data_IF_948787647853
#
_entry.id   IF_948787647853
#
_cell.length_a   1.000
_cell.length_b   1.000
_cell.length_c   1.000
_cell.angle_alpha   90.00
_cell.angle_beta   90.00
_cell.angle_gamma   90.00
#
_symmetry.space_group_name_H-M   'P 1'
#
loop_
_entity.id
_entity.type
_entity.pdbx_description
1 polymer ?
#
# COMPACT_ATOMS: atom_id res chain seq x y z
N UNK A 1 -9.93 15.66 21.25
CA UNK A 1 -9.21 14.43 20.12
C UNK A 1 -10.60 14.71 19.57
N UNK A 2 -10.17 14.89 18.09
CA UNK A 2 -11.42 14.10 17.14
C UNK A 2 -10.87 12.76 16.63
N UNK A 3 -12.00 12.31 16.73
CA UNK A 3 -11.75 10.48 16.22
C UNK A 3 -11.47 10.30 15.24
N UNK A 4 -10.64 10.77 14.20
CA UNK A 4 -10.56 10.44 12.74
C UNK A 4 -11.01 9.11 12.48
N UNK A 5 -12.21 8.98 11.75
CA UNK A 5 -12.62 7.10 11.89
C UNK A 5 -11.09 6.70 10.43
N UNK A 6 -10.33 5.48 11.00
CA UNK A 6 -9.58 4.93 10.12
C UNK A 6 -10.62 4.00 9.51
N UNK A 7 -9.91 4.01 7.85
CA UNK A 7 -10.68 3.18 7.29
C UNK A 7 -10.13 1.58 7.12
N UNK A 8 -10.58 0.76 6.78
CA UNK A 8 -10.25 -0.74 6.53
C UNK A 8 -10.55 -0.69 4.74
N UNK A 9 -10.04 -0.35 3.98
CA UNK A 9 -10.11 -1.08 2.23
C UNK A 9 -9.41 -2.58 2.16
N UNK A 10 -10.42 -3.05 1.41
CA UNK A 10 -10.30 -4.15 0.65
C UNK A 10 -10.68 -4.18 -0.73
N UNK A 11 -9.42 -4.18 -1.76
CA UNK A 11 -9.96 -4.33 -3.07
C UNK A 11 -10.64 -5.50 -3.30
N UNK A 12 -11.88 -5.60 -4.27
CA UNK A 12 -12.56 -6.76 -4.60
C UNK A 12 -11.69 -7.55 -5.94
N UNK A 13 -10.76 -7.07 -6.54
CA UNK A 13 -9.70 -7.14 -7.35
C UNK A 13 -8.40 -7.03 -7.04
N UNK A 14 -7.24 -8.02 -7.31
CA UNK A 14 -6.22 -8.02 -7.31
C UNK A 14 -5.73 -6.49 -7.46
N UNK A 15 -4.83 -5.94 -6.05
CA UNK A 15 -4.64 -4.65 -6.47
C UNK A 15 -3.02 -4.35 -7.05
N UNK A 16 -2.87 -3.65 -7.87
CA UNK A 16 -1.97 -3.39 -8.60
C UNK A 16 -0.67 -2.79 -7.96
N UNK A 17 0.34 -2.56 -7.94
CA UNK A 17 1.59 -1.66 -7.53
C UNK A 17 1.37 -0.27 -7.66
N UNK A 18 0.97 0.43 -8.55
CA UNK A 18 0.38 1.92 -8.86
C UNK A 18 -0.90 2.24 -8.06
N UNK A 19 -1.81 1.31 -7.71
CA UNK A 19 -3.08 1.46 -6.61
C UNK A 19 -2.34 1.56 -5.71
N UNK A 20 -1.48 0.72 -4.84
CA UNK A 20 -1.09 0.54 -3.56
C UNK A 20 -0.09 1.87 -3.23
N UNK A 21 0.36 2.45 -4.63
CA UNK A 21 1.54 4.02 -4.18
C UNK A 21 0.62 4.90 -4.19
N UNK A 22 -0.23 4.69 -4.96
CA UNK A 22 -1.82 5.99 -4.67
C UNK A 22 -2.22 5.86 -3.64
N UNK A 23 -2.56 4.59 -3.16
CA UNK A 23 -3.03 4.35 -1.68
C UNK A 23 -2.27 5.16 -0.39
N UNK A 24 -0.80 4.69 -0.59
CA UNK A 24 0.33 5.55 0.50
C UNK A 24 0.04 6.91 0.22
N UNK A 25 0.27 7.33 -0.54
CA UNK A 25 -0.15 8.75 -1.04
C UNK A 25 -0.78 9.77 -0.40
N UNK A 26 -2.13 9.23 -0.62
CA UNK A 26 -3.61 9.59 -0.33
C UNK A 26 -3.56 9.31 1.41
N UNK A 27 -3.65 8.40 1.99
CA UNK A 27 -4.13 6.84 3.27
C UNK A 27 -4.12 8.43 4.44
N UNK A 28 -4.37 8.96 5.19
CA UNK A 28 -4.34 8.97 6.50
C UNK A 28 -3.87 8.20 7.60
N UNK A 29 -2.69 8.95 8.38
CA UNK A 29 -2.31 8.09 9.05
C UNK A 29 -3.21 7.16 10.22
N UNK A 30 -3.30 6.13 10.26
CA UNK A 30 -4.04 5.05 10.74
C UNK A 30 -5.04 3.76 10.03
N UNK A 31 -5.24 4.51 9.03
CA UNK A 31 -6.15 4.21 7.71
C UNK A 31 -5.30 2.60 7.37
N UNK A 32 -6.41 1.48 7.13
CA UNK A 32 -5.22 0.23 6.70
C UNK A 32 -5.91 -0.50 5.06
N UNK A 33 -4.94 -0.57 4.70
CA UNK A 33 -5.25 -1.65 3.21
C UNK A 33 -4.85 -2.96 3.36
N UNK A 34 -6.06 -3.73 2.98
CA UNK A 34 -5.80 -5.24 2.78
C UNK A 34 -5.13 -5.15 1.03
N UNK A 35 -3.91 -5.47 1.01
CA UNK A 35 -3.11 -5.34 -0.36
C UNK A 35 -3.32 -7.06 -0.77
N UNK A 36 -3.29 -7.92 -0.30
CA UNK A 36 -2.85 -9.13 -0.35
C UNK A 36 -3.64 -10.32 0.42
N UNK A 37 -4.63 -11.34 -0.07
CA UNK A 37 -5.25 -12.23 1.19
C UNK A 37 -4.74 -13.66 0.55
N UNK A 38 -4.11 -14.64 1.36
CA UNK A 38 -3.17 -15.68 1.05
C UNK A 38 -2.19 -16.16 1.30
N UNK A 39 -1.11 -16.75 0.64
CA UNK A 39 -0.04 -17.08 1.26
C UNK A 39 1.10 -15.76 0.26
N UNK A 40 1.63 -14.89 0.51
CA UNK A 40 2.35 -13.90 -0.51
C UNK A 40 3.50 -14.37 -0.47
N UNK A 41 4.43 -15.28 0.25
CA UNK A 41 5.28 -15.89 -0.41
C UNK A 41 5.17 -17.21 -1.44
N UNK A 42 4.31 -17.68 -0.95
CA UNK A 42 3.69 -18.86 -1.83
C UNK A 42 3.17 -18.21 -3.15
N UNK A 43 2.48 -17.28 -3.32
CA UNK A 43 1.37 -16.92 -4.27
C UNK A 43 2.56 -16.71 -5.16
N UNK A 44 3.74 -15.90 -4.93
CA UNK A 44 4.46 -15.18 -5.73
C UNK A 44 5.48 -15.73 -6.00
N UNK A 45 5.85 -17.17 -5.90
CA UNK A 45 6.96 -18.01 -5.93
C UNK A 45 6.82 -19.30 -7.00
N UNK A 46 7.67 -18.65 -8.27
CA UNK A 46 6.67 -19.78 -9.63
C UNK A 46 6.53 -21.15 -9.60
N UNK A 47 7.66 -22.00 -8.83
CA UNK A 47 6.98 -23.72 -8.70
C UNK A 47 5.78 -23.55 -7.32
N UNK A 48 5.29 -22.66 -6.49
CA UNK A 48 3.64 -23.15 -5.75
C UNK A 48 3.01 -22.07 -6.20
N UNK A 49 3.47 -21.21 -6.90
CA UNK A 49 2.21 -19.80 -7.15
C UNK A 49 1.04 -20.66 -7.95
N UNK A 50 -0.31 -20.46 -7.78
CA UNK A 50 -1.36 -20.84 -8.30
C UNK A 50 -1.44 -19.61 -9.36
N UNK A 51 -1.17 -18.59 -9.42
CA UNK A 51 -1.56 -17.48 -10.36
C UNK A 51 -0.53 -17.79 -11.70
N UNK A 52 -1.64 -16.74 -12.74
CA UNK A 52 -1.16 -17.04 -13.82
C UNK A 52 0.51 -15.88 -13.65
N UNK A 53 1.46 -16.28 -14.64
CA UNK A 53 2.62 -15.77 -14.94
C UNK A 53 3.16 -14.04 -14.60
N UNK A 54 1.73 -13.08 -15.02
CA UNK A 54 1.89 -11.96 -15.02
C UNK A 54 0.82 -11.45 -13.72
N UNK A 55 0.15 -12.19 -13.41
CA UNK A 55 -0.85 -12.07 -11.70
C UNK A 55 0.66 -12.12 -10.65
N UNK A 56 1.21 -13.32 -10.54
CA UNK A 56 2.38 -13.32 -10.16
C UNK A 56 3.53 -12.26 -9.90
N UNK A 57 3.57 -11.90 -11.23
CA UNK A 57 4.94 -10.67 -11.42
C UNK A 57 4.41 -9.30 -10.61
N UNK A 58 2.81 -9.11 -10.86
CA UNK A 58 2.28 -8.04 -10.09
C UNK A 58 2.20 -8.46 -8.85
N UNK A 59 1.68 -9.18 -8.33
CA UNK A 59 2.02 -9.63 -6.93
C UNK A 59 3.46 -9.33 -5.87
N UNK A 60 4.44 -9.59 -7.28
CA UNK A 60 5.92 -9.93 -6.80
C UNK A 60 6.26 -8.07 -6.67
N UNK A 61 5.80 -7.60 -7.77
CA UNK A 61 6.10 -6.18 -7.25
C UNK A 61 5.41 -5.32 -6.09
N UNK A 62 4.31 -5.92 -6.14
CA UNK A 62 3.33 -4.98 -5.53
C UNK A 62 4.26 -4.99 -3.80
N UNK A 63 4.11 -6.49 -3.57
CA UNK A 63 4.67 -7.12 -2.22
C UNK A 63 6.29 -6.19 -1.87
N UNK A 64 7.08 -6.35 -2.74
CA UNK A 64 8.29 -5.64 -3.07
C UNK A 64 8.18 -4.06 -2.77
N UNK A 65 6.71 -3.41 -3.10
CA UNK A 65 6.65 -1.99 -2.90
C UNK A 65 6.28 -1.90 -1.54
N UNK A 66 5.37 -2.57 -1.05
CA UNK A 66 4.67 -2.99 0.45
C UNK A 66 6.35 -2.45 1.35
N UNK A 67 6.92 -3.53 1.44
CA UNK A 67 8.14 -3.47 2.03
C UNK A 67 8.74 -2.49 1.92
N UNK A 68 9.18 -1.58 0.95
CA UNK A 68 9.54 -0.39 0.17
C UNK A 68 9.23 0.54 1.02
N UNK A 69 7.69 0.76 1.18
CA UNK A 69 6.97 1.53 1.83
C UNK A 69 7.43 1.44 3.73
N UNK A 70 7.04 0.44 4.00
CA UNK A 70 7.52 -0.26 5.29
C UNK A 70 8.76 0.33 6.29
N UNK A 71 9.95 0.39 4.92
CA UNK A 71 11.22 0.20 5.33
C UNK A 71 11.87 2.24 5.38
N UNK A 72 10.81 2.94 4.42
CA UNK A 72 10.60 4.15 4.34
C UNK A 72 9.81 5.02 5.73
N UNK A 73 9.38 3.87 6.38
CA UNK A 73 8.27 4.57 7.54
C UNK A 73 6.90 5.27 7.03
N UNK A 74 6.64 4.71 5.92
CA UNK A 74 5.65 5.56 5.11
C UNK A 74 4.47 4.53 5.59
N UNK A 75 4.41 3.22 5.98
CA UNK A 75 3.47 1.92 6.39
C UNK A 75 4.25 1.02 7.22
N UNK A 76 3.12 0.71 8.36
CA UNK A 76 3.37 -0.44 9.00
C UNK A 76 2.91 -1.74 8.46
N UNK A 77 3.66 -2.97 8.53
CA UNK A 77 2.65 -3.90 7.79
C UNK A 77 2.46 -5.22 8.72
N UNK A 78 1.62 -6.01 8.51
CA UNK A 78 0.46 -6.35 9.47
C UNK A 78 0.07 -7.78 9.14
N UNK A 79 0.61 -8.54 9.26
CA UNK A 79 -0.03 -10.06 9.01
C UNK A 79 -1.19 -10.38 9.87
N UNK A 80 -2.56 -10.24 9.58
CA UNK A 80 -3.47 -11.36 10.07
C UNK A 80 -4.23 -12.34 9.72
N UNK A 81 -3.85 -13.91 11.07
CA UNK A 81 -4.79 -14.69 10.37
C UNK A 81 -6.45 -14.67 10.17
N UNK A 82 -6.88 -14.52 9.15
CA UNK A 82 -8.26 -14.69 9.47
C UNK A 82 -9.26 -16.35 9.64
N UNK A 83 -8.56 -17.24 8.78
CA UNK A 83 -8.76 -18.49 8.81
C UNK A 83 -7.72 -19.61 9.05
N UNK A 84 -8.01 -20.83 8.63
CA UNK A 84 -6.99 -22.07 8.29
C UNK A 84 -6.59 -21.50 6.93
N UNK A 85 -5.00 -21.45 6.73
CA UNK A 85 -4.66 -21.30 5.37
C UNK A 85 -4.92 -19.84 4.69
N UNK A 86 -5.70 -18.75 5.68
CA UNK A 86 -6.27 -17.56 5.14
C UNK A 86 -5.16 -16.24 5.44
N UNK A 87 -4.31 -15.87 5.54
CA UNK A 87 -3.64 -14.77 5.97
C UNK A 87 -4.26 -12.90 5.13
N UNK A 88 -4.63 -12.18 6.34
CA UNK A 88 -4.44 -10.95 5.24
C UNK A 88 -3.17 -10.41 5.48
N UNK A 89 -3.21 -9.63 4.09
CA UNK A 89 -1.44 -8.98 4.58
C UNK A 89 -1.95 -7.46 4.50
N UNK A 90 -1.53 -6.81 5.56
CA UNK A 90 -2.35 -5.09 5.50
C UNK A 90 -1.34 -3.94 5.87
N UNK A 91 -1.21 -3.11 4.83
CA UNK A 91 -0.53 -2.03 4.97
C UNK A 91 -1.15 -0.78 6.13
N UNK A 92 -0.57 -0.05 7.44
CA UNK A 92 -0.96 0.79 7.85
C UNK A 92 -0.49 1.63 7.77
N UNK A 93 -1.15 3.43 7.59
CA UNK A 93 -0.61 3.96 6.94
C UNK A 93 0.29 5.11 8.29
N UNK A 94 0.95 5.29 8.10
CA UNK A 94 2.19 6.29 9.06
C UNK A 94 1.58 7.22 9.04
N UNK A 95 2.14 8.73 9.76
CA UNK A 95 2.26 9.99 9.61
C UNK A 95 3.61 10.40 8.32
N UNK A 96 2.57 10.65 6.98
CA UNK A 96 3.97 11.75 7.05
C UNK A 96 4.76 12.23 7.15
N UNK A 97 6.34 12.61 6.81
CA UNK A 97 6.84 13.87 7.28
C UNK A 97 6.14 15.06 6.67
N UNK A 98 5.96 16.50 7.79
CA UNK A 98 5.92 17.70 6.91
C UNK A 98 6.28 17.88 5.86
N UNK A 99 7.37 18.08 5.83
CA UNK A 99 7.97 18.59 4.49
C UNK A 99 7.46 17.50 3.01
N UNK A 100 7.36 16.51 3.00
CA UNK A 100 6.29 16.04 1.54
C UNK A 100 5.10 16.79 1.18
N UNK A 101 4.50 17.18 2.36
CA UNK A 101 3.35 18.08 1.91
C UNK A 101 3.63 19.45 0.92
N UNK A 102 3.89 19.88 0.06
CA UNK A 102 4.06 21.05 -0.53
C UNK A 102 2.65 20.71 -1.37
N UNK A 103 2.04 21.42 -1.30
CA UNK A 103 -0.03 21.27 -2.57
C UNK A 103 0.58 21.98 -3.37
N UNK A 104 0.18 21.41 -4.44
CA UNK A 104 -0.39 21.57 -5.42
C UNK A 104 -0.76 22.99 -5.81
N UNK A 105 -1.30 23.63 -5.32
CA UNK A 105 -1.04 24.98 -5.34
C UNK A 105 0.51 26.10 -5.20
N UNK A 106 1.38 25.69 -4.35
CA UNK A 106 2.26 25.87 -3.93
C UNK A 106 3.30 25.27 -5.19
N UNK A 107 3.31 24.60 -5.95
CA UNK A 107 3.72 23.99 -6.74
C UNK A 107 3.85 24.75 -8.42
N UNK A 108 2.16 25.14 -8.55
CA UNK A 108 1.95 26.05 -9.57
C UNK A 108 2.44 27.25 -9.48
N UNK A 109 2.26 28.20 -8.14
CA UNK A 109 2.84 28.84 -8.22
C UNK A 109 4.45 29.36 -7.85
N UNK A 110 5.15 28.64 -7.72
CA UNK A 110 5.91 28.42 -7.96
C UNK A 110 6.86 28.73 -9.36
N UNK A 111 6.03 27.71 -10.63
CA UNK A 111 6.42 27.09 -11.58
C UNK A 111 5.98 29.11 -12.22
N UNK A 112 4.93 29.85 -12.29
CA UNK A 112 4.88 31.52 -12.27
C UNK A 112 5.85 32.10 -12.34
N UNK A 113 6.06 32.14 -11.20
CA UNK A 113 7.52 32.88 -10.80
C UNK A 113 8.66 32.81 -11.13
N UNK A 114 9.13 31.94 -11.95
CA UNK A 114 10.28 31.17 -12.22
C UNK A 114 10.08 31.55 -13.92
N UNK A 115 8.95 32.33 -14.29
CA UNK A 115 8.70 32.38 -16.13
C UNK A 115 9.16 34.41 -16.33
#
# INVERSE_FOLDING_TARGET
MGTTPFITVRARRPLTEIEFCAWVAQAVPGDRLEYHRGFLVLDIFPMFARLPDQQRAELARLGSRAFWAAEQGLVHLVQERTGPDQFAYIAVARPKPKAAAVSLSALLLAEREAA
#
